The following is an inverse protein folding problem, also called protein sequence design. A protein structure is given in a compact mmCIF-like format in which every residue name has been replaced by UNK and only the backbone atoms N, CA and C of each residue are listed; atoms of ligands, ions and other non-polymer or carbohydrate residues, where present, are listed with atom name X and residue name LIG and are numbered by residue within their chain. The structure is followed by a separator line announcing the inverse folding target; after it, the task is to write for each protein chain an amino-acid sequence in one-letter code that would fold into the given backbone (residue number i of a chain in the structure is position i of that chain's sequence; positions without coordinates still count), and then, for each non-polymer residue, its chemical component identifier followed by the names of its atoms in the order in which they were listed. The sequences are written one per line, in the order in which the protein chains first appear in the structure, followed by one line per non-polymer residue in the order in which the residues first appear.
data_IF_323486873664
#
_entry.id   IF_323486873664
#
_cell.length_a   1.000
_cell.length_b   1.000
_cell.length_c   1.000
_cell.angle_alpha   90.00
_cell.angle_beta   90.00
_cell.angle_gamma   90.00
#
_symmetry.space_group_name_H-M   'P 1'
#
loop_
_entity.id
_entity.type
_entity.pdbx_description
1 polymer ?
#
# COMPACT_ATOMS: atom_id res chain seq x y z
N UNK A 1 3.33 1.80 4.63
CA UNK A 1 4.96 1.50 4.27
C UNK A 1 4.65 -0.29 4.16
N UNK A 2 5.28 -0.46 3.24
CA UNK A 2 5.14 -2.05 3.07
C UNK A 2 6.83 -2.91 3.22
N UNK A 3 7.88 -2.11 3.83
CA UNK A 3 8.97 -2.58 3.59
C UNK A 3 9.87 -1.73 4.86
N UNK A 4 9.52 -2.49 6.19
CA UNK A 4 10.54 -2.09 7.25
C UNK A 4 11.82 -1.70 7.31
N UNK A 5 12.48 -3.22 6.80
CA UNK A 5 14.08 -3.12 6.52
C UNK A 5 14.93 -1.89 6.52
N UNK A 6 14.42 -0.62 5.97
CA UNK A 6 15.24 0.36 5.82
C UNK A 6 14.84 1.49 6.70
N UNK A 7 13.62 1.03 8.22
CA UNK A 7 13.58 1.66 8.79
C UNK A 7 14.68 1.60 10.20
N UNK A 8 15.13 0.46 10.48
CA UNK A 8 15.88 -0.26 10.96
C UNK A 8 17.22 0.65 11.33
N UNK A 9 17.58 1.31 10.56
CA UNK A 9 19.18 2.63 10.09
C UNK A 9 18.27 3.96 10.55
N UNK A 10 17.36 3.82 10.68
CA UNK A 10 16.50 5.42 11.55
C UNK A 10 16.27 5.71 12.37
N UNK A 11 16.16 7.07 13.20
CA UNK A 11 16.44 7.55 14.45
C UNK A 11 15.04 7.00 14.82
N UNK A 12 13.96 6.56 13.79
CA UNK A 12 12.31 5.78 14.26
C UNK A 12 12.78 4.98 14.79
N UNK A 13 13.75 4.09 14.37
CA UNK A 13 13.77 2.84 15.29
C UNK A 13 14.13 2.93 16.99
N UNK A 14 14.25 3.91 17.41
CA UNK A 14 14.51 4.36 18.82
C UNK A 14 13.10 4.08 19.29
N UNK A 15 11.80 4.41 18.89
CA UNK A 15 10.71 3.86 18.77
C UNK A 15 9.77 2.36 18.68
N UNK A 16 10.46 1.76 17.48
CA UNK A 16 10.24 1.08 16.16
C UNK A 16 10.29 -0.45 17.13
N UNK A 17 11.89 -0.31 17.79
CA UNK A 17 12.46 -1.52 18.56
C UNK A 17 12.39 -2.44 17.35
N UNK A 18 12.81 -2.19 16.05
CA UNK A 18 12.92 -3.23 14.71
C UNK A 18 14.36 -3.79 15.22
N UNK A 19 14.39 -5.33 15.02
CA UNK A 19 16.00 -6.13 14.52
C UNK A 19 15.62 -5.77 12.96
N UNK A 20 16.24 -6.77 12.05
CA UNK A 20 16.22 -7.05 10.97
C UNK A 20 15.27 -8.19 10.29
N UNK A 21 15.25 -9.46 11.22
CA UNK A 21 14.45 -10.23 11.50
C UNK A 21 13.01 -10.10 11.73
N UNK A 22 13.05 -9.22 12.29
CA UNK A 22 11.19 -8.51 12.59
C UNK A 22 11.22 -7.61 11.77
N UNK A 23 11.88 -6.19 11.14
CA UNK A 23 11.37 -5.89 10.47
C UNK A 23 11.14 -6.65 9.18
N UNK A 24 11.87 -7.38 8.40
CA UNK A 24 11.62 -8.64 7.18
C UNK A 24 10.10 -9.31 7.33
N UNK A 25 9.83 -9.48 8.55
CA UNK A 25 9.01 -10.19 9.14
C UNK A 25 7.40 -9.26 9.20
N UNK A 26 7.55 -8.51 9.76
CA UNK A 26 6.55 -7.77 9.49
C UNK A 26 6.23 -6.61 8.34
N UNK A 27 7.36 -6.85 7.15
CA UNK A 27 7.28 -6.13 5.76
C UNK A 27 6.43 -7.05 5.13
N UNK A 28 5.12 -6.35 4.54
CA UNK A 28 3.87 -6.91 3.50
C UNK A 28 4.56 -7.10 1.88
N UNK A 29 5.25 -6.43 1.65
CA UNK A 29 6.23 -7.05 0.76
C UNK A 29 6.99 -8.27 0.65
N UNK A 30 6.92 -8.99 1.77
CA UNK A 30 7.64 -10.38 1.68
C UNK A 30 6.33 -11.23 2.21
N UNK A 31 5.46 -11.13 2.11
CA UNK A 31 3.74 -11.87 2.59
C UNK A 31 3.80 -12.89 1.08
N UNK A 32 3.29 -13.84 1.68
CA UNK A 32 2.36 -14.48 0.09
C UNK A 32 1.51 -13.32 -0.37
N UNK A 33 0.99 -13.34 -1.44
CA UNK A 33 0.10 -12.15 -2.31
C UNK A 33 -1.23 -13.04 -2.01
N UNK A 34 -2.19 -12.23 -1.92
CA UNK A 34 -4.05 -13.09 -1.86
C UNK A 34 -3.82 -13.68 -3.22
N UNK A 35 -4.42 -15.22 -2.98
CA UNK A 35 -4.96 -15.63 -4.27
C UNK A 35 -6.60 -16.19 -4.03
N UNK A 36 -7.46 -15.29 -3.17
CA UNK A 36 -8.90 -15.73 -3.23
C UNK A 36 -8.75 -17.10 -2.49
N UNK A 37 -8.02 -17.76 -2.04
CA UNK A 37 -8.42 -18.68 -1.12
C UNK A 37 -8.56 -18.39 0.92
N UNK A 38 -8.06 -16.84 1.07
CA UNK A 38 -8.60 -16.28 2.35
C UNK A 38 -9.69 -14.92 2.30
N UNK A 39 -10.31 -14.65 2.90
CA UNK A 39 -11.32 -13.44 3.35
C UNK A 39 -10.26 -12.18 2.20
N UNK A 40 -10.76 -11.30 1.38
CA UNK A 40 -9.64 -10.22 1.20
C UNK A 40 -9.62 -10.85 -0.48
N UNK A 41 -10.42 -11.61 -1.17
CA UNK A 41 -10.09 -11.34 -2.59
C UNK A 41 -8.70 -11.53 -3.11
N UNK A 42 -8.52 -11.09 -4.13
CA UNK A 42 -7.20 -11.17 -4.98
C UNK A 42 -6.59 -9.85 -5.35
N UNK A 43 -7.45 -8.90 -4.62
CA UNK A 43 -6.68 -7.70 -5.66
C UNK A 43 -6.54 -6.87 -4.41
N UNK A 44 -5.13 -6.05 -4.71
CA UNK A 44 -4.85 -4.79 -4.18
C UNK A 44 -4.52 -3.31 -4.84
N UNK A 45 -5.33 -2.32 -4.43
CA UNK A 45 -4.87 -1.01 -4.63
C UNK A 45 -4.00 -0.14 -3.94
N UNK A 46 -3.33 0.09 -4.16
CA UNK A 46 -2.07 1.42 -3.66
C UNK A 46 -2.45 2.83 -4.01
N UNK A 47 -3.31 3.44 -3.23
CA UNK A 47 -3.23 4.84 -2.95
C UNK A 47 -2.10 5.94 -2.15
N UNK A 48 -1.46 6.33 -2.69
CA UNK A 48 -0.27 7.26 -2.52
C UNK A 48 -0.40 9.27 -3.14
N UNK A 49 -0.31 9.82 -1.91
CA UNK A 49 -0.54 11.13 -2.22
C UNK A 49 0.78 12.09 -3.04
N UNK A 50 1.00 12.52 -4.34
CA UNK A 50 2.48 12.64 -5.18
C UNK A 50 3.16 13.90 -4.53
N UNK A 51 2.86 14.48 -3.85
CA UNK A 51 3.54 15.12 -2.48
C UNK A 51 3.99 14.77 -1.51
N UNK A 52 3.73 13.41 -1.53
CA UNK A 52 4.54 12.85 -0.66
C UNK A 52 5.82 12.11 -0.52
N UNK A 53 6.76 11.82 0.41
CA UNK A 53 8.19 11.33 0.31
C UNK A 53 8.04 10.33 -1.01
N UNK A 54 9.46 10.60 -1.62
CA UNK A 54 9.56 9.52 -2.82
C UNK A 54 9.33 7.96 -2.25
N UNK A 55 9.82 8.31 -0.87
CA UNK A 55 10.09 6.32 -0.51
C UNK A 55 8.77 5.83 -0.37
N UNK A 56 7.66 6.70 0.02
CA UNK A 56 6.28 6.44 0.25
C UNK A 56 5.70 5.54 -1.28
N UNK A 57 6.36 6.42 -2.41
CA UNK A 57 5.58 6.36 -3.95
C UNK A 57 6.48 5.25 -4.14
N UNK A 58 7.25 5.09 -4.13
CA UNK A 58 8.32 3.57 -4.42
C UNK A 58 8.03 2.64 -3.52
N UNK A 59 7.66 2.45 -2.37
CA UNK A 59 6.99 1.13 -1.63
C UNK A 59 5.89 1.11 -2.21
N UNK A 60 4.92 1.51 -2.45
CA UNK A 60 3.40 1.56 -3.39
C UNK A 60 3.89 1.03 -4.44
N UNK A 61 4.46 1.18 -5.02
CA UNK A 61 5.06 0.76 -6.84
C UNK A 61 5.83 -0.90 -6.66
N UNK A 62 6.31 -0.74 -5.55
CA UNK A 62 7.28 -2.34 -5.30
C UNK A 62 5.94 -2.88 -5.04
N UNK A 63 5.14 -2.63 -3.82
CA UNK A 63 4.32 -3.34 -3.47
C UNK A 63 3.38 -4.52 -4.34
N UNK A 64 3.29 -3.16 -4.92
CA UNK A 64 2.12 -3.75 -6.11
C UNK A 64 2.81 -4.42 -7.31
N UNK A 65 3.72 -4.07 -7.90
CA UNK A 65 4.84 -5.08 -8.47
C UNK A 65 5.09 -6.37 -8.27
N UNK A 66 5.16 -6.48 -7.01
CA UNK A 66 5.83 -7.92 -6.13
C UNK A 66 4.26 -8.71 -6.20
N UNK A 67 3.51 -8.37 -5.54
CA UNK A 67 2.13 -8.94 -5.85
C UNK A 67 1.55 -9.45 -6.99
N UNK A 68 1.60 -8.33 -7.94
CA UNK A 68 1.25 -8.27 -9.24
C UNK A 68 1.84 -9.59 -9.92
N UNK A 69 3.36 -9.66 -9.62
CA UNK A 69 4.14 -10.78 -10.04
C UNK A 69 3.81 -11.88 -9.64
N UNK A 70 3.03 -11.95 -8.50
CA UNK A 70 2.92 -13.48 -7.90
C UNK A 70 1.03 -13.89 -8.67
N UNK A 71 0.49 -13.02 -9.07
CA UNK A 71 -0.90 -13.31 -9.51
C UNK A 71 -1.98 -12.28 -9.02
N UNK A 72 -1.49 -11.69 -8.23
CA UNK A 72 -2.59 -10.72 -7.49
C UNK A 72 -3.23 -9.45 -8.64
N UNK A 73 -3.87 -9.02 -8.73
CA UNK A 73 -4.72 -8.18 -9.03
C UNK A 73 -4.04 -6.72 -8.83
N UNK A 74 -3.62 -6.20 -9.34
CA UNK A 74 -2.92 -4.68 -8.26
C UNK A 74 -3.39 -3.36 -9.36
N UNK A 75 -3.00 -2.37 -8.80
CA UNK A 75 -3.55 -0.96 -8.94
C UNK A 75 -2.37 0.01 -8.60
N UNK A 76 -1.82 0.73 -8.54
CA UNK A 76 -1.28 1.80 -8.02
C UNK A 76 -1.61 3.47 -8.65
N UNK A 77 -2.39 4.24 -8.17
CA UNK A 77 -2.78 5.71 -8.19
C UNK A 77 -1.93 6.91 -7.38
N UNK A 78 -1.21 7.68 -7.83
CA UNK A 78 -0.57 8.47 -7.31
C UNK A 78 -1.16 9.68 -7.35
N UNK A 79 -1.99 10.16 -6.73
CA UNK A 79 -3.21 11.32 -6.49
C UNK A 79 -2.81 12.98 -6.47
N UNK A 80 -2.22 13.03 -7.83
CA UNK A 80 -1.72 14.45 -8.08
C UNK A 80 -2.01 15.48 -7.03
N UNK A 81 -1.07 16.12 -6.57
CA UNK A 81 -1.14 17.46 -5.40
C UNK A 81 -1.38 17.10 -3.85
N UNK A 82 -2.02 15.50 -3.75
CA UNK A 82 -2.21 15.52 -2.42
C UNK A 82 -1.01 15.03 -1.69
N UNK A 83 -0.83 15.46 -0.61
CA UNK A 83 0.08 14.95 0.78
C UNK A 83 -0.54 13.46 1.39
N UNK A 84 0.21 13.19 2.42
CA UNK A 84 -0.18 12.21 3.95
C UNK A 84 -1.30 12.02 3.99
N UNK A 85 -2.11 13.25 4.24
CA UNK A 85 -3.26 13.45 4.49
C UNK A 85 -4.58 13.96 4.33
N UNK A 86 -4.06 14.27 2.53
CA UNK A 86 -5.16 14.85 1.88
C UNK A 86 -5.26 13.83 0.67
N UNK A 87 -4.97 13.10 0.32
CA UNK A 87 -4.64 11.81 -0.19
C UNK A 87 -6.16 11.04 0.33
N UNK A 88 -6.68 11.22 1.05
CA UNK A 88 -8.23 10.43 1.44
C UNK A 88 -9.31 11.81 1.22
N UNK A 89 -9.05 12.71 1.32
CA UNK A 89 -10.01 13.86 0.33
C UNK A 89 -11.06 13.28 -0.10
N UNK A 90 -10.79 12.40 -1.47
CA UNK A 90 -11.61 12.42 -2.38
C UNK A 90 -12.79 11.24 -1.49
N UNK A 91 -12.43 10.79 -0.82
CA UNK A 91 -13.48 9.78 0.51
C UNK A 91 -14.93 10.27 1.08
N UNK A 92 -14.76 11.45 1.12
CA UNK A 92 -15.79 12.38 1.43
C UNK A 92 -16.91 12.93 0.39
N UNK A 93 -16.06 12.64 -0.90
CA UNK A 93 -16.61 13.06 -2.05
C UNK A 93 -17.54 11.45 -2.76
N UNK A 94 -18.70 11.21 -2.21
CA UNK A 94 -19.59 9.62 -2.75
C UNK A 94 -19.21 9.75 -4.45
N UNK A 95 -19.25 10.73 -5.51
CA UNK A 95 -19.42 10.43 -7.00
C UNK A 95 -17.71 10.58 -7.08
N UNK A 96 -16.45 10.71 -6.10
CA UNK A 96 -15.18 10.34 -6.56
C UNK A 96 -14.91 9.06 -7.39
N UNK A 97 -13.88 9.33 -8.06
CA UNK A 97 -13.36 8.22 -8.56
C UNK A 97 -12.38 6.90 -7.39
N UNK A 98 -12.40 7.69 -6.67
CA UNK A 98 -11.84 7.04 -5.11
C UNK A 98 -12.95 5.99 -4.68
N UNK A 99 -13.54 6.60 -4.12
CA UNK A 99 -15.52 6.01 -4.02
C UNK A 99 -15.52 5.05 -5.11
N UNK A 100 -15.80 4.85 -6.43
CA UNK A 100 -16.36 4.26 -7.17
C UNK A 100 -15.43 3.03 -7.50
N UNK A 101 -13.81 3.21 -7.17
CA UNK A 101 -13.22 2.34 -7.42
C UNK A 101 -13.03 0.95 -6.02
N UNK A 102 -13.69 1.78 -4.67
CA UNK A 102 -13.58 1.32 -3.43
C UNK A 102 -14.82 0.24 -3.69
N UNK A 103 -16.08 0.68 -4.00
CA UNK A 103 -17.48 -0.05 -4.53
C UNK A 103 -16.97 -1.24 -5.48
N UNK A 104 -16.45 -0.55 -6.80
CA UNK A 104 -16.13 -1.67 -7.77
C UNK A 104 -15.10 -2.60 -7.05
N UNK A 105 -14.36 -2.62 -5.94
CA UNK A 105 -13.25 -3.95 -5.06
C UNK A 105 -14.30 -4.66 -4.48
N UNK A 106 -14.96 -4.00 -3.61
CA UNK A 106 -15.86 -4.17 -2.66
C UNK A 106 -17.26 -5.02 -3.24
N UNK A 107 -17.65 -5.51 -4.46
CA UNK A 107 -18.64 -5.68 -5.16
C UNK A 107 -18.22 -6.86 -5.99
N UNK A 108 -17.03 -6.82 -6.12
CA UNK A 108 -15.75 -7.92 -6.96
C UNK A 108 -15.77 -9.70 -6.30
N UNK A 109 -16.67 -9.92 -7.08
CA UNK A 109 -16.88 -11.26 -6.94
C UNK A 109 -15.05 -12.65 -6.45
#
# INVERSE_FOLDING_TARGET
MFDLEPLVHTSLNEALGLDAPVARALSPIHWPAPNGATPGGTALDCWVGGNESNEFVRQSREMAAAWGGKGADTHVEIVEGADHFTVLDPLADPDSAMVKRLVELATAE
#
